data_IF_226563812250
#
_entry.id   IF_226563812250
#
_cell.length_a   1.000
_cell.length_b   1.000
_cell.length_c   1.000
_cell.angle_alpha   90.00
_cell.angle_beta   90.00
_cell.angle_gamma   90.00
#
_symmetry.space_group_name_H-M   'P 1'
#
loop_
_entity.id
_entity.type
_entity.pdbx_description
1 polymer ?
#
# COMPACT_ATOMS: atom_id res chain seq x y z
N UNK A 1 9.78 -6.37 49.26
CA UNK A 1 10.11 -5.37 47.98
C UNK A 1 8.99 -5.09 47.46
N UNK A 2 9.40 -3.72 47.70
CA UNK A 2 8.12 -2.85 46.63
C UNK A 2 8.36 -2.61 45.11
N UNK A 3 9.49 -3.17 44.96
CA UNK A 3 9.99 -3.20 43.13
C UNK A 3 10.58 -1.67 42.90
N UNK A 4 11.03 -1.78 41.77
CA UNK A 4 11.24 0.06 41.00
C UNK A 4 9.68 0.54 40.58
N UNK A 5 9.44 1.84 41.05
CA UNK A 5 8.17 2.41 39.92
C UNK A 5 8.71 2.96 38.31
N UNK A 6 8.07 2.36 37.91
CA UNK A 6 8.03 2.89 36.13
C UNK A 6 7.19 3.68 35.89
N UNK A 7 8.22 5.03 35.81
CA UNK A 7 7.90 6.12 35.38
C UNK A 7 7.28 6.00 33.99
N UNK A 8 6.16 6.41 33.24
CA UNK A 8 5.77 6.20 31.85
C UNK A 8 4.95 7.91 31.48
N UNK A 9 5.63 8.06 30.80
CA UNK A 9 5.10 9.51 30.23
C UNK A 9 4.88 9.36 29.00
N UNK A 10 5.12 8.11 27.96
CA UNK A 10 4.62 7.76 26.54
C UNK A 10 3.30 7.80 26.57
N UNK A 11 2.07 8.87 27.14
CA UNK A 11 0.64 8.60 26.97
C UNK A 11 0.44 7.39 27.95
N UNK A 12 -0.92 6.83 28.15
CA UNK A 12 -1.54 6.16 28.92
C UNK A 12 -0.58 4.86 28.74
N UNK A 13 0.01 4.60 30.13
CA UNK A 13 0.66 3.23 30.34
C UNK A 13 -0.35 1.93 29.64
N UNK A 14 -1.26 2.01 29.75
CA UNK A 14 -2.10 0.66 29.73
C UNK A 14 -1.99 0.45 28.00
N UNK A 15 -2.26 1.57 27.19
CA UNK A 15 -2.12 1.38 25.38
C UNK A 15 -0.72 1.74 25.22
N UNK A 16 0.62 2.36 25.52
CA UNK A 16 1.65 2.30 24.85
C UNK A 16 2.60 1.59 25.97
N UNK A 17 2.24 0.95 27.13
CA UNK A 17 3.32 -0.21 27.16
C UNK A 17 3.45 -1.62 26.19
N UNK A 18 4.65 -2.09 25.81
CA UNK A 18 4.57 -3.28 25.08
C UNK A 18 4.25 -4.26 26.51
N UNK A 19 2.74 -4.38 27.05
CA UNK A 19 2.60 -6.10 27.88
C UNK A 19 2.83 -7.18 27.23
N UNK A 20 2.85 -7.35 25.35
CA UNK A 20 3.38 -8.43 24.85
C UNK A 20 4.68 -8.78 25.41
N UNK A 21 5.57 -8.21 25.63
CA UNK A 21 6.83 -8.53 26.31
C UNK A 21 7.06 -9.32 27.69
N UNK A 22 5.85 -9.49 27.82
CA UNK A 22 6.05 -10.40 29.39
C UNK A 22 5.08 -11.85 29.06
N UNK A 23 5.14 -11.84 27.38
CA UNK A 23 4.79 -13.70 27.40
C UNK A 23 5.77 -14.36 27.03
N UNK A 24 5.13 -15.47 28.13
CA UNK A 24 6.37 -16.95 28.01
C UNK A 24 6.87 -17.00 26.51
N UNK A 25 6.20 -16.86 25.25
CA UNK A 25 6.48 -16.34 23.99
C UNK A 25 7.50 -15.52 23.29
N UNK A 26 7.21 -14.79 24.18
CA UNK A 26 8.13 -13.47 23.38
C UNK A 26 9.71 -13.64 23.16
N UNK A 27 9.99 -13.12 21.93
CA UNK A 27 11.39 -14.05 22.37
C UNK A 27 12.66 -12.41 22.77
N UNK A 28 11.91 -11.84 22.78
CA UNK A 28 12.42 -10.16 23.73
C UNK A 28 12.35 -10.28 24.72
N UNK A 29 11.70 -11.21 25.76
CA UNK A 29 10.84 -10.83 27.33
C UNK A 29 11.75 -10.01 28.29
N UNK A 30 11.20 -9.05 28.51
CA UNK A 30 11.71 -8.24 29.40
C UNK A 30 12.31 -9.28 30.87
N UNK A 31 13.23 -8.51 31.48
CA UNK A 31 13.79 -8.91 32.16
C UNK A 31 13.16 -8.81 34.00
N UNK A 32 12.13 -8.64 33.88
CA UNK A 32 11.61 -8.41 35.22
C UNK A 32 10.11 -8.63 35.21
N UNK A 33 9.15 -8.67 36.32
CA UNK A 33 8.28 -8.78 36.57
C UNK A 33 7.28 -7.44 36.69
N UNK A 34 6.01 -7.54 35.63
CA UNK A 34 5.38 -6.18 36.20
C UNK A 34 4.43 -6.67 37.13
N UNK A 35 4.35 -5.44 38.18
CA UNK A 35 3.08 -5.27 39.34
C UNK A 35 2.79 -4.24 39.36
N UNK A 36 1.43 -4.44 39.79
CA UNK A 36 0.25 -2.77 39.98
C UNK A 36 0.26 -2.65 41.71
N UNK A 37 1.08 -1.94 42.31
CA UNK A 37 0.87 -2.00 43.55
C UNK A 37 0.35 -0.35 43.71
N UNK A 38 -0.60 -0.25 44.47
CA UNK A 38 -1.31 1.20 44.60
C UNK A 38 -1.98 1.60 43.56
N UNK A 39 -2.02 1.04 42.39
CA UNK A 39 -2.31 1.82 41.17
C UNK A 39 -1.09 2.34 40.12
N UNK A 40 0.21 1.70 40.64
CA UNK A 40 1.72 2.23 40.31
C UNK A 40 1.90 1.11 39.84
N UNK A 41 2.49 1.18 38.40
CA UNK A 41 3.17 -0.08 37.72
C UNK A 41 4.36 -0.56 38.07
N UNK A 42 5.25 -1.08 39.05
CA UNK A 42 6.16 -1.42 39.15
C UNK A 42 7.21 -2.78 38.65
N UNK A 43 8.33 -2.39 38.30
CA UNK A 43 9.11 -3.46 37.98
C UNK A 43 9.90 -3.94 39.01
N UNK A 44 10.07 -6.02 38.81
CA UNK A 44 10.36 -6.44 39.78
C UNK A 44 11.18 -7.50 39.18
N UNK A 45 12.60 -7.63 39.90
CA UNK A 45 13.34 -8.98 39.56
C UNK A 45 12.52 -10.38 39.78
N UNK A 46 12.73 -11.23 39.16
CA UNK A 46 12.31 -12.52 39.43
C UNK A 46 12.99 -13.71 40.59
N UNK A 47 14.66 -12.93 40.63
CA UNK A 47 15.69 -12.92 41.56
C UNK A 47 15.55 -11.89 42.68
N UNK A 48 13.85 -11.74 43.14
CA UNK A 48 14.29 -10.76 44.29
C UNK A 48 14.21 -11.03 45.71
N UNK A 49 15.31 -10.83 46.61
CA UNK A 49 15.38 -11.82 47.64
C UNK A 49 14.92 -10.55 49.12
N UNK A 50 13.84 -9.99 49.08
CA UNK A 50 13.38 -9.30 49.80
C UNK A 50 13.33 -7.82 49.44
N UNK A 51 12.84 -6.93 50.49
CA UNK A 51 13.20 -5.74 50.49
C UNK A 51 14.21 -4.85 51.60
N UNK A 52 15.04 -4.03 51.51
CA UNK A 52 15.61 -3.74 52.42
C UNK A 52 14.58 -3.02 53.48
N UNK A 53 14.95 -2.94 54.65
CA UNK A 53 14.09 -1.74 56.03
C UNK A 53 15.20 -0.83 56.18
N UNK A 54 14.75 0.56 55.29
CA UNK A 54 15.99 1.88 56.11
C UNK A 54 15.30 2.40 57.12
N UNK A 55 15.47 3.77 57.02
CA UNK A 55 15.20 4.80 58.24
C UNK A 55 14.05 5.53 57.21
N UNK A 56 13.69 5.67 56.04
CA UNK A 56 13.04 6.44 55.00
C UNK A 56 11.83 5.24 54.51
N UNK A 57 11.46 3.79 54.93
CA UNK A 57 10.78 3.16 54.92
C UNK A 57 11.47 1.66 54.11
N UNK A 58 10.31 0.89 53.46
CA UNK A 58 10.78 0.15 52.49
C UNK A 58 11.47 0.25 51.06
N UNK A 59 12.90 -0.13 51.09
CA UNK A 59 13.47 0.11 49.83
C UNK A 59 13.71 -1.12 48.88
N UNK A 60 13.72 -1.17 47.56
CA UNK A 60 14.17 -2.16 46.78
C UNK A 60 15.33 -2.68 46.75
N UNK A 61 15.74 -3.88 46.77
CA UNK A 61 16.74 -4.67 46.78
C UNK A 61 17.83 -4.23 45.81
N UNK A 62 18.85 -4.54 46.02
CA UNK A 62 20.08 -4.41 44.67
C UNK A 62 19.43 -4.94 43.08
N UNK A 63 19.05 -6.39 43.51
CA UNK A 63 18.87 -6.88 42.33
C UNK A 63 17.57 -5.74 41.34
N UNK A 64 16.78 -5.31 41.97
CA UNK A 64 14.95 -4.70 41.63
C UNK A 64 16.15 -3.12 41.25
N UNK A 65 16.69 -2.62 41.78
CA UNK A 65 17.50 -1.42 41.56
C UNK A 65 18.40 -1.60 40.09
N UNK A 66 18.55 -2.80 39.81
CA UNK A 66 19.66 -2.69 38.81
C UNK A 66 18.90 -3.20 37.55
N UNK A 67 17.11 -2.35 37.49
CA UNK A 67 16.22 -3.15 36.89
C UNK A 67 16.45 -1.32 36.03
N UNK A 68 16.56 -0.61 36.57
CA UNK A 68 16.23 0.85 36.43
C UNK A 68 16.34 1.15 34.61
N UNK A 69 17.43 0.68 34.19
CA UNK A 69 18.20 0.92 32.67
C UNK A 69 17.46 -0.33 32.06
N UNK A 70 17.00 -1.01 32.07
CA UNK A 70 15.82 -2.24 31.55
C UNK A 70 14.63 -1.31 31.61
N UNK A 71 13.94 -0.94 32.16
CA UNK A 71 12.85 -0.23 32.46
C UNK A 71 12.95 1.21 31.76
N UNK A 72 14.21 2.00 31.75
CA UNK A 72 14.38 2.96 30.89
C UNK A 72 14.23 2.60 29.34
N UNK A 73 15.15 1.68 28.68
CA UNK A 73 15.63 0.99 27.53
C UNK A 73 14.06 0.68 27.07
N UNK A 74 13.03 0.33 27.74
CA UNK A 74 11.64 -0.13 27.29
C UNK A 74 10.82 0.91 26.93
N UNK A 75 11.02 2.22 27.82
CA UNK A 75 10.48 3.18 27.76
C UNK A 75 11.00 4.59 26.14
N UNK A 76 12.03 4.37 26.22
CA UNK A 76 12.56 5.05 25.33
C UNK A 76 12.46 4.25 23.74
N UNK A 77 12.17 2.83 23.81
CA UNK A 77 11.76 2.29 22.86
C UNK A 77 10.22 2.20 22.36
N UNK A 78 9.31 2.39 23.74
CA UNK A 78 8.00 3.10 23.49
C UNK A 78 7.81 4.53 22.60
N UNK A 79 8.40 4.90 23.56
CA UNK A 79 8.66 6.63 22.73
C UNK A 79 8.81 6.54 21.48
N UNK A 80 9.47 5.79 20.66
CA UNK A 80 9.95 6.21 19.40
C UNK A 80 9.09 6.22 18.19
N UNK A 81 8.94 7.40 17.20
CA UNK A 81 8.06 7.08 16.29
C UNK A 81 8.17 6.15 15.55
N UNK A 82 9.54 6.11 15.22
CA UNK A 82 10.41 5.57 13.99
C UNK A 82 10.36 3.77 14.19
N UNK A 83 8.46 3.35 14.25
CA UNK A 83 8.58 2.28 14.39
C UNK A 83 8.67 1.51 12.84
N UNK A 84 8.95 1.92 11.05
CA UNK A 84 8.89 1.74 10.47
C UNK A 84 10.20 0.60 10.11
N UNK A 85 11.50 0.97 11.00
CA UNK A 85 12.48 0.14 10.94
C UNK A 85 12.35 -0.83 11.79
N UNK A 86 11.30 -1.28 12.64
CA UNK A 86 10.95 -2.45 13.54
C UNK A 86 11.02 -3.76 12.90
N UNK A 87 11.70 -4.44 13.07
CA UNK A 87 11.61 -5.75 12.13
C UNK A 87 10.95 -6.85 12.93
N UNK A 88 10.69 -6.59 14.14
CA UNK A 88 10.30 -7.54 15.21
C UNK A 88 8.98 -7.07 15.32
N UNK A 89 7.51 -8.06 14.93
CA UNK A 89 6.19 -7.18 15.62
C UNK A 89 5.92 -7.20 16.88
N UNK A 90 7.18 -8.06 17.60
CA UNK A 90 6.81 -8.23 18.79
C UNK A 90 7.35 -7.29 19.64
N UNK A 91 8.52 -6.04 19.51
CA UNK A 91 9.02 -5.30 19.54
C UNK A 91 8.04 -3.91 19.62
N UNK A 92 6.80 -4.14 18.92
CA UNK A 92 6.09 -2.59 19.04
C UNK A 92 5.51 -2.71 20.06
N UNK A 93 4.83 -1.95 20.84
CA UNK A 93 3.49 -1.39 21.57
C UNK A 93 2.26 -1.13 21.16
N UNK A 94 1.02 -1.76 21.60
CA UNK A 94 -0.34 -1.43 20.89
C UNK A 94 -0.74 -0.34 19.72
N UNK A 95 0.29 0.89 20.34
CA UNK A 95 -0.44 2.02 19.30
C UNK A 95 0.52 2.36 18.35
N UNK A 96 2.00 1.70 18.34
CA UNK A 96 2.80 1.51 17.27
C UNK A 96 2.76 0.40 16.19
N UNK A 97 1.69 -0.96 16.61
CA UNK A 97 1.30 -1.55 15.90
C UNK A 97 0.13 -1.25 15.65
N UNK A 98 -0.89 -0.12 16.13
CA UNK A 98 -2.04 0.27 15.29
C UNK A 98 -1.60 1.40 13.91
N UNK A 99 -0.61 2.09 14.39
CA UNK A 99 0.22 2.92 13.16
C UNK A 99 0.46 2.36 11.62
N UNK A 100 1.42 1.04 12.10
CA UNK A 100 1.85 0.25 11.53
C UNK A 100 0.52 -0.33 10.42
N UNK A 101 -0.25 -0.85 10.89
CA UNK A 101 -1.70 -1.15 10.14
C UNK A 101 -2.73 -0.10 9.45
N UNK A 102 -2.58 1.13 9.56
CA UNK A 102 -3.10 1.95 9.15
C UNK A 102 -2.38 2.20 7.95
N UNK A 103 -0.73 2.09 7.90
CA UNK A 103 0.00 2.30 7.20
C UNK A 103 0.09 1.45 5.95
N UNK A 104 0.11 0.28 6.63
CA UNK A 104 0.33 -0.45 5.74
C UNK A 104 -1.55 -0.97 4.91
N UNK A 105 -2.18 -0.68 5.41
CA UNK A 105 -3.35 -0.47 4.79
C UNK A 105 -3.89 0.49 4.10
N UNK A 106 -3.11 1.70 4.09
CA UNK A 106 -3.08 2.90 3.15
C UNK A 106 -2.39 2.71 1.54
N UNK A 107 -1.46 1.65 1.88
CA UNK A 107 -0.49 1.26 0.73
C UNK A 107 -1.59 0.21 0.20
N UNK A 108 -1.37 -0.73 0.84
CA UNK A 108 -3.19 -1.87 0.05
C UNK A 108 -3.57 -1.00 -0.63
N UNK A 109 -4.48 0.39 -0.41
CA UNK A 109 -5.33 1.10 -1.03
C UNK A 109 -4.68 1.59 -2.31
N UNK A 110 -3.98 2.00 -1.76
CA UNK A 110 -3.07 2.88 -3.19
C UNK A 110 -2.93 1.64 -4.31
N UNK A 111 -2.31 0.54 -3.95
CA UNK A 111 -1.84 -0.87 -4.81
C UNK A 111 -2.97 -1.19 -5.19
N UNK A 112 -4.55 -1.13 -4.67
CA UNK A 112 -5.70 -1.21 -5.42
C UNK A 112 -5.88 -0.46 -6.44
N UNK A 113 -5.67 0.87 -6.24
CA UNK A 113 -6.16 2.25 -7.05
C UNK A 113 -5.44 1.71 -8.04
N UNK A 114 -4.15 1.56 -7.99
CA UNK A 114 -3.16 1.37 -9.18
C UNK A 114 -3.46 0.29 -9.90
N UNK A 115 -3.86 -0.78 -9.33
CA UNK A 115 -4.41 -1.71 -9.90
C UNK A 115 -5.76 -1.79 -10.58
N UNK A 116 -6.98 -1.29 -10.42
CA UNK A 116 -8.14 -1.14 -10.95
C UNK A 116 -8.00 -0.04 -12.54
N UNK A 117 -6.50 0.94 -12.06
CA UNK A 117 -6.52 2.28 -13.23
C UNK A 117 -5.75 1.37 -14.51
N UNK A 118 -4.93 0.43 -14.27
CA UNK A 118 -3.90 -0.32 -15.34
C UNK A 118 -4.82 -1.26 -15.72
N UNK A 119 -6.09 -1.97 -15.15
CA UNK A 119 -7.05 -3.11 -15.86
C UNK A 119 -7.97 -2.32 -16.75
N UNK A 120 -8.35 -0.80 -16.28
CA UNK A 120 -8.97 -0.29 -17.21
C UNK A 120 -7.88 -0.03 -18.78
N UNK A 121 -6.62 0.45 -18.03
CA UNK A 121 -6.26 1.37 -19.32
C UNK A 121 -5.50 -0.23 -20.24
N UNK A 122 -5.58 -1.49 -19.43
CA UNK A 122 -5.52 -2.94 -19.99
C UNK A 122 -6.84 -2.86 -21.23
N UNK A 123 -8.21 -2.74 -21.03
CA UNK A 123 -9.19 -3.08 -21.47
C UNK A 123 -9.36 -1.99 -22.58
N UNK A 124 -9.59 -0.51 -22.29
CA UNK A 124 -9.33 0.12 -23.76
C UNK A 124 -7.90 -0.02 -24.70
N UNK A 125 -7.01 -0.95 -24.07
CA UNK A 125 -5.65 -0.92 -25.32
C UNK A 125 -5.90 -2.29 -25.68
N UNK A 126 -6.66 -3.39 -25.41
CA UNK A 126 -7.47 -4.42 -26.14
C UNK A 126 -8.77 -3.91 -26.93
N UNK A 127 -9.91 -3.53 -26.25
CA UNK A 127 -10.28 -2.61 -26.99
C UNK A 127 -9.98 -2.05 -28.56
N UNK A 128 -9.18 -1.65 -28.29
CA UNK A 128 -8.24 -0.59 -29.52
C UNK A 128 -7.78 -1.73 -30.46
N UNK A 129 -7.22 -2.61 -30.43
CA UNK A 129 -5.94 -3.69 -31.08
C UNK A 129 -7.50 -4.49 -31.64
N UNK A 130 -8.72 -4.82 -31.02
CA UNK A 130 -9.48 -5.72 -31.88
C UNK A 130 -9.99 -4.84 -33.20
N UNK A 131 -10.35 -3.31 -33.09
CA UNK A 131 -10.57 -2.53 -33.63
C UNK A 131 -9.62 -2.41 -35.04
N UNK A 132 -8.10 -1.90 -34.77
CA UNK A 132 -7.19 -2.10 -35.55
C UNK A 132 -7.30 -3.33 -36.39
N UNK A 133 -7.78 -4.44 -35.82
CA UNK A 133 -7.57 -5.90 -36.29
C UNK A 133 -8.63 -5.99 -37.18
N UNK A 134 -9.51 -5.90 -37.20
CA UNK A 134 -10.85 -5.62 -37.50
C UNK A 134 -10.46 -4.79 -39.03
N UNK A 135 -10.23 -3.67 -39.03
CA UNK A 135 -9.81 -2.49 -39.99
C UNK A 135 -8.41 -3.46 -41.07
N UNK A 136 -7.51 -4.38 -39.97
CA UNK A 136 -6.60 -4.48 -41.25
C UNK A 136 -7.34 -5.86 -42.22
N UNK A 137 -8.18 -6.89 -40.99
CA UNK A 137 -8.64 -8.08 -41.64
C UNK A 137 -9.82 -7.05 -43.23
N UNK A 138 -10.18 -6.32 -42.50
CA UNK A 138 -10.87 -5.84 -44.20
C UNK A 138 -10.04 -5.39 -45.07
N UNK A 139 -8.80 -4.92 -45.02
CA UNK A 139 -8.31 -4.24 -45.74
C UNK A 139 -7.73 -5.84 -46.42
N UNK A 140 -6.97 -6.42 -45.90
CA UNK A 140 -6.85 -7.93 -46.46
C UNK A 140 -7.90 -8.42 -47.53
N UNK A 141 -8.94 -8.41 -46.72
CA UNK A 141 -10.30 -9.29 -47.87
C UNK A 141 -10.50 -8.33 -48.60
N UNK A 142 -10.14 -7.21 -49.11
CA UNK A 142 -10.45 -6.16 -50.27
C UNK A 142 -9.34 -5.56 -50.97
N UNK A 143 -8.96 -6.68 -51.63
CA UNK A 143 -7.04 -5.83 -52.22
C UNK A 143 -7.66 -5.17 -53.55
N UNK A 144 -8.78 -5.29 -53.87
CA UNK A 144 -8.95 -4.49 -55.61
C UNK A 144 -9.20 -2.78 -54.80
N UNK A 145 -9.67 -2.72 -53.20
CA UNK A 145 -9.57 -1.34 -53.15
C UNK A 145 -8.41 -0.21 -52.71
N UNK A 146 -7.30 -1.38 -52.24
CA UNK A 146 -5.96 -0.29 -51.88
C UNK A 146 -5.61 1.00 -52.51
N UNK A 147 -5.72 1.37 -53.66
CA UNK A 147 -5.45 2.85 -53.89
C UNK A 147 -6.55 4.36 -53.43
N UNK A 148 -8.40 3.61 -53.44
CA UNK A 148 -8.73 4.13 -52.56
C UNK A 148 -9.16 4.11 -51.34
N UNK A 149 -8.80 3.38 -50.33
CA UNK A 149 -8.38 2.93 -49.15
C UNK A 149 -7.16 3.50 -48.55
N UNK A 150 -6.07 3.66 -49.31
CA UNK A 150 -5.08 4.59 -49.17
C UNK A 150 -5.38 6.11 -49.13
N UNK A 151 -6.26 6.64 -50.02
CA UNK A 151 -6.82 8.02 -49.94
C UNK A 151 -7.85 8.17 -48.66
N UNK A 152 -8.31 7.41 -48.02
CA UNK A 152 -9.15 7.24 -46.98
C UNK A 152 -8.37 7.24 -45.88
N UNK A 153 -7.51 6.28 -46.06
CA UNK A 153 -6.70 6.48 -44.74
C UNK A 153 -5.85 7.86 -44.62
N UNK A 154 -5.42 8.62 -45.83
CA UNK A 154 -4.50 9.45 -45.39
C UNK A 154 -5.45 10.54 -45.16
N UNK A 155 -6.76 10.48 -45.52
CA UNK A 155 -7.75 11.90 -44.95
C UNK A 155 -8.07 11.15 -43.81
N UNK A 156 -7.90 10.08 -43.28
CA UNK A 156 -8.85 9.89 -41.82
C UNK A 156 -7.59 9.90 -41.00
N UNK A 157 -6.17 9.88 -41.09
CA UNK A 157 -5.01 10.44 -40.46
C UNK A 157 -5.04 12.11 -40.12
N UNK A 158 -5.01 12.36 -41.71
CA UNK A 158 -5.32 14.12 -41.67
C UNK A 158 -6.50 14.78 -40.69
N UNK A 159 -7.23 14.08 -41.00
CA UNK A 159 -8.67 14.43 -39.93
C UNK A 159 -8.82 13.89 -38.23
N UNK A 160 -7.75 12.87 -38.24
CA UNK A 160 -7.81 12.19 -36.77
C UNK A 160 -8.97 11.12 -36.73
N UNK A 161 -9.34 10.87 -37.84
CA UNK A 161 -10.05 9.42 -37.05
C UNK A 161 -9.76 8.69 -36.50
N UNK A 162 -10.93 7.94 -35.66
CA UNK A 162 -11.05 6.19 -35.05
C UNK A 162 -10.46 5.85 -35.96
N UNK A 163 -10.65 4.54 -35.54
CA UNK A 163 -10.59 3.33 -37.00
C UNK A 163 -11.80 2.19 -36.85
N UNK A 164 -12.95 2.82 -35.36
CA UNK A 164 -14.26 2.38 -36.25
C UNK A 164 -15.06 3.24 -37.16
N UNK A 165 -14.66 4.50 -36.93
CA UNK A 165 -15.65 5.51 -37.89
C UNK A 165 -14.42 5.08 -39.42
N UNK A 166 -13.18 5.14 -39.57
CA UNK A 166 -12.49 4.54 -40.65
C UNK A 166 -12.75 3.08 -41.17
N UNK A 167 -13.56 2.38 -40.73
CA UNK A 167 -13.85 1.12 -41.02
C UNK A 167 -15.24 1.43 -41.42
N UNK A 168 -16.36 2.35 -40.83
CA UNK A 168 -17.30 2.71 -41.27
C UNK A 168 -17.95 3.22 -42.63
N UNK A 169 -16.60 4.18 -42.99
CA UNK A 169 -16.68 4.92 -44.16
C UNK A 169 -15.79 4.02 -45.07
N UNK A 170 -15.15 2.91 -45.19
CA UNK A 170 -15.01 2.14 -46.28
C UNK A 170 -15.98 0.86 -46.12
N UNK A 171 -16.75 0.39 -45.41
CA UNK A 171 -18.10 -0.22 -45.61
C UNK A 171 -19.00 0.41 -46.45
N UNK A 172 -18.83 1.77 -46.24
CA UNK A 172 -19.92 2.56 -47.29
C UNK A 172 -19.60 3.09 -48.51
N UNK A 173 -18.13 2.84 -48.95
CA UNK A 173 -17.69 2.77 -50.13
C UNK A 173 -18.75 1.91 -51.05
N UNK A 174 -19.04 2.36 -52.06
CA UNK A 174 -20.04 1.61 -53.48
C UNK A 174 -19.04 0.45 -54.34
N UNK A 175 -19.43 -0.70 -54.63
CA UNK A 175 -18.29 -1.08 -55.47
C UNK A 175 -18.10 -0.83 -57.09
N UNK A 176 -19.32 0.41 -57.27
CA UNK A 176 -18.53 0.58 -58.85
C UNK A 176 -18.14 1.31 -58.67
N UNK A 177 -17.35 1.83 -57.69
CA UNK A 177 -15.67 2.97 -57.73
C UNK A 177 -14.76 2.21 -57.61
N UNK A 178 -15.00 1.00 -57.66
CA UNK A 178 -13.31 -0.12 -57.31
C UNK A 178 -12.95 -0.19 -59.04
N UNK A 179 -13.65 0.01 -60.08
CA UNK A 179 -13.09 -0.17 -61.80
C UNK A 179 -12.75 0.94 -62.49
N UNK A 180 -12.60 2.61 -61.77
CA UNK A 180 -12.71 3.88 -62.46
C UNK A 180 -12.37 5.32 -61.99
N UNK A 181 -11.39 5.64 -62.73
CA UNK A 181 -10.14 7.16 -62.25
C UNK A 181 -10.78 8.18 -61.49
N UNK A 182 -11.56 8.33 -60.88
CA UNK A 182 -12.60 9.97 -60.58
C UNK A 182 -13.02 9.51 -59.96
N UNK A 183 -12.91 9.67 -58.19
CA UNK A 183 -13.19 10.06 -57.02
C UNK A 183 -13.05 10.89 -56.01
N UNK A 184 -12.98 12.15 -57.00
CA UNK A 184 -11.91 13.77 -56.52
C UNK A 184 -13.98 14.46 -56.08
N UNK A 185 -14.43 14.23 -56.44
CA UNK A 185 -15.92 14.81 -56.48
C UNK A 185 -16.78 14.19 -55.21
N UNK A 186 -16.63 13.05 -54.76
CA UNK A 186 -18.06 12.27 -54.16
C UNK A 186 -17.39 12.84 -51.89
N UNK A 187 -16.21 13.18 -52.19
CA UNK A 187 -15.36 13.45 -50.91
C UNK A 187 -15.71 14.57 -50.24
N UNK A 188 -16.08 15.66 -50.98
CA UNK A 188 -16.25 17.10 -50.90
C UNK A 188 -17.60 17.59 -50.34
N UNK A 189 -18.33 16.64 -50.61
CA UNK A 189 -19.65 17.40 -50.59
C UNK A 189 -20.20 16.79 -49.34
N UNK A 190 -19.27 15.92 -48.22
CA UNK A 190 -20.08 15.70 -46.77
C UNK A 190 -19.57 16.69 -45.74
N UNK A 191 -19.03 17.61 -45.96
CA UNK A 191 -18.13 18.53 -45.00
C UNK A 191 -19.74 19.29 -44.29
#
# INVERSE_FOLDING_TARGET
CPGIPIEWDADTFYSTYPFQLHSPSAKNRVPYDLMIISGIPKARSPHCVGGTVTLDGIQPCAKCSRLTLDVQIIREKALRSEFEHIRNHDDLNSTQLRAKVALVKEKVDTLRFKKLDLEGSLQCSQAHLSEWRDLFRFIGQNPCLIPALNRLLANAEKVGWSPVKTLEHCRNIPPEITANTKLTSLFYSMN
#
